data_IF_618236889740
#
_entry.id   IF_618236889740
#
_cell.length_a   1.000
_cell.length_b   1.000
_cell.length_c   1.000
_cell.angle_alpha   90.00
_cell.angle_beta   90.00
_cell.angle_gamma   90.00
#
_symmetry.space_group_name_H-M   'P 1'
#
loop_
_entity.id
_entity.type
_entity.pdbx_description
1 polymer ?
#
# COMPACT_ATOMS: atom_id res chain seq x y z
N UNK A 1 14.94 -14.02 0.61
CA UNK A 1 14.25 -14.20 -0.84
C UNK A 1 12.49 -14.35 -0.26
N UNK A 2 12.20 -12.95 -0.92
CA UNK A 2 10.70 -12.61 -0.84
C UNK A 2 9.91 -13.09 -1.79
N UNK A 3 9.13 -14.25 -1.66
CA UNK A 3 8.42 -14.80 -2.70
C UNK A 3 6.99 -13.70 -3.43
N UNK A 4 7.01 -12.64 -4.25
CA UNK A 4 5.73 -12.20 -4.49
C UNK A 4 4.80 -13.09 -5.55
N UNK A 5 3.57 -13.05 -5.21
CA UNK A 5 2.43 -13.88 -6.17
C UNK A 5 1.52 -12.68 -6.50
N UNK A 6 1.39 -12.63 -8.02
CA UNK A 6 0.48 -11.35 -8.24
C UNK A 6 -1.03 -12.28 -8.96
N UNK A 7 -2.01 -12.15 -8.68
CA UNK A 7 -3.30 -12.92 -9.13
C UNK A 7 -4.05 -11.53 -9.62
N UNK A 8 -4.52 -11.95 -11.02
CA UNK A 8 -6.13 -11.34 -11.75
C UNK A 8 -7.22 -11.79 -10.95
N UNK A 9 -8.06 -12.08 -10.49
CA UNK A 9 -9.40 -12.55 -10.19
C UNK A 9 -10.52 -11.74 -10.08
N UNK A 10 -10.84 -11.88 -11.58
CA UNK A 10 -11.85 -11.46 -12.35
C UNK A 10 -12.96 -12.43 -11.51
N UNK A 11 -12.44 -14.00 -11.90
CA UNK A 11 -13.81 -14.94 -11.72
C UNK A 11 -14.45 -14.90 -10.32
N UNK A 12 -15.74 -14.93 -10.59
CA UNK A 12 -16.74 -14.73 -9.05
C UNK A 12 -16.85 -16.42 -8.47
N UNK A 13 -16.42 -17.15 -8.99
CA UNK A 13 -16.26 -18.41 -8.36
C UNK A 13 -14.82 -18.97 -7.84
N UNK A 14 -13.89 -18.10 -8.42
CA UNK A 14 -12.45 -18.60 -8.84
C UNK A 14 -11.85 -17.76 -7.06
N UNK A 15 -12.07 -16.83 -7.33
CA UNK A 15 -12.21 -15.89 -6.48
C UNK A 15 -12.19 -16.24 -5.02
N UNK A 16 -13.20 -16.56 -4.35
CA UNK A 16 -13.38 -16.83 -2.94
C UNK A 16 -12.17 -18.63 -2.70
N UNK A 17 -12.35 -19.44 -4.05
CA UNK A 17 -11.62 -20.29 -3.38
C UNK A 17 -9.94 -19.96 -3.31
N UNK A 18 -9.25 -19.22 -4.32
CA UNK A 18 -8.28 -18.71 -4.31
C UNK A 18 -7.57 -18.08 -3.21
N UNK A 19 -8.52 -17.26 -2.52
CA UNK A 19 -8.17 -16.54 -1.40
C UNK A 19 -8.19 -17.31 -0.04
N UNK A 20 -9.16 -18.41 -0.07
CA UNK A 20 -8.93 -19.03 1.08
C UNK A 20 -7.48 -20.15 0.67
N UNK A 21 -7.31 -20.85 -0.60
CA UNK A 21 -6.28 -21.44 -0.31
C UNK A 21 -4.87 -20.36 -0.15
N UNK A 22 -4.83 -19.07 -0.64
CA UNK A 22 -3.50 -18.21 0.05
C UNK A 22 -3.64 -18.23 1.28
N UNK A 23 -4.74 -17.34 2.00
CA UNK A 23 -4.30 -17.66 3.29
C UNK A 23 -4.15 -18.92 4.33
N UNK A 24 -4.71 -19.94 3.90
CA UNK A 24 -4.46 -21.21 4.53
C UNK A 24 -3.03 -21.33 4.31
N UNK A 25 -2.30 -21.62 3.27
CA UNK A 25 -1.15 -21.45 2.83
C UNK A 25 -0.58 -20.57 3.61
N UNK A 26 -0.70 -19.64 3.68
CA UNK A 26 -0.31 -18.34 4.09
C UNK A 26 0.14 -18.70 5.95
N UNK A 27 -1.41 -19.24 6.59
CA UNK A 27 -1.50 -19.70 8.17
C UNK A 27 0.10 -20.88 8.12
N UNK A 28 -0.44 -21.94 7.75
CA UNK A 28 0.67 -22.79 8.02
C UNK A 28 2.21 -22.35 7.57
N UNK A 29 2.64 -21.51 6.88
CA UNK A 29 4.02 -20.86 6.91
C UNK A 29 4.22 -20.38 8.13
N UNK A 30 3.10 -19.64 8.22
CA UNK A 30 3.57 -18.63 10.16
C UNK A 30 3.86 -19.96 10.99
N UNK A 31 3.50 -20.72 11.09
CA UNK A 31 2.81 -22.06 11.72
C UNK A 31 4.27 -22.66 11.98
N UNK A 32 4.67 -23.39 10.98
CA UNK A 32 6.34 -23.81 10.35
C UNK A 32 7.20 -23.49 10.57
N UNK A 33 7.22 -21.69 10.20
CA UNK A 33 8.82 -21.52 9.80
C UNK A 33 8.78 -19.98 11.06
N UNK A 34 9.42 -20.65 12.75
CA UNK A 34 9.56 -19.95 13.49
C UNK A 34 10.75 -19.04 13.80
N UNK A 35 10.98 -17.70 13.88
CA UNK A 35 11.59 -16.98 13.63
C UNK A 35 11.82 -16.00 12.79
N UNK A 36 11.38 -16.54 11.46
CA UNK A 36 11.28 -15.72 10.15
C UNK A 36 9.69 -14.88 10.51
N UNK A 37 10.04 -13.14 10.34
CA UNK A 37 8.52 -12.84 10.25
C UNK A 37 8.45 -12.51 8.51
N UNK A 38 6.86 -12.99 8.95
CA UNK A 38 5.81 -13.31 8.02
C UNK A 38 4.90 -12.05 7.53
N UNK A 39 4.67 -11.28 5.81
CA UNK A 39 3.63 -10.42 5.88
C UNK A 39 2.82 -11.14 5.10
N UNK A 40 1.67 -9.95 4.99
CA UNK A 40 0.54 -10.58 4.12
C UNK A 40 -0.16 -9.17 3.39
N UNK A 41 -0.04 -9.29 2.49
CA UNK A 41 -0.77 -7.34 1.79
C UNK A 41 -2.10 -7.89 1.29
N UNK A 42 -2.85 -7.37 1.76
CA UNK A 42 -4.16 -7.30 0.46
C UNK A 42 -4.51 -6.09 0.16
N UNK A 43 -4.19 -6.22 -0.49
CA UNK A 43 -5.51 -4.86 -1.51
C UNK A 43 -6.55 -5.92 -1.98
N UNK A 44 -7.34 -4.44 -1.78
CA UNK A 44 -8.68 -4.07 -2.15
C UNK A 44 -9.66 -5.45 -1.39
N UNK A 45 -9.08 -5.47 -0.51
CA UNK A 45 -9.89 -6.52 0.97
C UNK A 45 -11.17 -6.35 0.96
N UNK A 46 -11.83 -5.32 1.03
CA UNK A 46 -13.19 -4.90 1.09
C UNK A 46 -13.91 -6.10 0.09
N UNK A 47 -13.60 -6.60 -1.37
CA UNK A 47 -14.46 -6.88 -2.44
C UNK A 47 -13.94 -8.82 -1.74
N UNK A 48 -13.30 -9.08 -1.00
CA UNK A 48 -13.20 -10.34 -0.32
C UNK A 48 -14.02 -10.45 0.51
N UNK A 49 -14.38 -9.17 1.83
CA UNK A 49 -15.19 -9.66 2.91
C UNK A 49 -16.55 -9.26 2.32
N UNK A 50 -17.18 -9.02 1.42
CA UNK A 50 -18.31 -8.75 0.75
C UNK A 50 -19.09 -9.88 0.68
N UNK A 51 -18.66 -11.08 0.95
CA UNK A 51 -19.11 -12.73 0.87
C UNK A 51 -19.31 -13.33 1.94
N UNK A 52 -20.38 -13.45 2.46
CA UNK A 52 -20.99 -14.23 3.70
C UNK A 52 -19.81 -15.64 4.29
N UNK A 53 -19.11 -15.54 5.37
CA UNK A 53 -18.08 -16.34 5.91
C UNK A 53 -16.92 -15.99 5.83
N UNK A 54 -16.26 -15.24 4.62
CA UNK A 54 -15.36 -14.66 4.46
C UNK A 54 -14.79 -13.37 5.29
N UNK A 55 -15.82 -12.90 5.57
CA UNK A 55 -15.45 -11.79 7.08
C UNK A 55 -15.17 -12.75 8.48
N UNK A 56 -15.21 -13.49 8.79
CA UNK A 56 -15.12 -14.05 9.97
C UNK A 56 -13.75 -15.12 9.69
N UNK A 57 -13.19 -15.51 8.92
CA UNK A 57 -12.22 -16.03 8.20
C UNK A 57 -11.12 -14.79 8.11
N UNK A 58 -11.31 -13.49 7.57
CA UNK A 58 -10.62 -12.53 7.55
C UNK A 58 -10.34 -12.21 9.13
N UNK A 59 -10.90 -11.57 9.65
CA UNK A 59 -10.80 -11.70 11.52
C UNK A 59 -10.27 -12.78 12.09
N UNK A 60 -10.10 -14.00 11.69
CA UNK A 60 -9.70 -15.12 12.50
C UNK A 60 -7.61 -14.82 11.36
N UNK A 61 -7.70 -14.67 10.39
CA UNK A 61 -6.25 -14.29 9.91
C UNK A 61 -5.67 -13.32 11.33
N UNK A 62 -6.15 -11.87 11.20
CA UNK A 62 -5.81 -11.04 11.57
C UNK A 62 -5.18 -11.31 13.08
N UNK A 63 -5.89 -12.09 13.82
CA UNK A 63 -5.82 -12.22 15.56
C UNK A 63 -4.63 -13.49 15.21
N UNK A 64 -4.68 -14.34 14.50
CA UNK A 64 -3.77 -15.40 14.08
C UNK A 64 -2.76 -14.48 14.04
N UNK A 65 -2.03 -13.41 12.90
CA UNK A 65 -1.18 -13.21 12.59
C UNK A 65 -0.37 -12.74 13.92
N UNK A 66 -0.69 -11.64 14.15
CA UNK A 66 -0.39 -10.92 15.59
C UNK A 66 0.34 -11.43 16.39
N UNK A 67 -0.20 -13.07 16.67
CA UNK A 67 0.09 -14.48 17.52
C UNK A 67 1.71 -14.92 17.01
N UNK A 68 1.58 -14.83 15.89
CA UNK A 68 2.58 -15.89 14.91
C UNK A 68 3.61 -14.73 14.86
N UNK A 69 4.17 -13.90 14.72
CA UNK A 69 5.49 -12.57 14.77
C UNK A 69 5.29 -12.53 12.93
N UNK A 70 3.87 -12.15 12.55
CA UNK A 70 3.73 -11.96 11.53
C UNK A 70 3.23 -10.27 11.43
N UNK A 71 2.92 -10.23 10.16
CA UNK A 71 2.16 -8.79 9.69
C UNK A 71 1.19 -8.58 8.44
N UNK A 72 -0.10 -8.25 8.81
CA UNK A 72 -1.26 -7.85 7.66
C UNK A 72 -1.34 -6.86 7.42
N UNK A 73 -1.02 -6.18 6.51
CA UNK A 73 -1.27 -4.97 5.63
C UNK A 73 -2.77 -5.16 4.84
N UNK A 74 -3.32 -4.28 5.22
CA UNK A 74 -4.34 -3.83 3.89
C UNK A 74 -4.16 -2.36 3.24
N UNK A 75 -4.99 -2.65 2.14
CA UNK A 75 -4.52 -1.54 0.88
C UNK A 75 -5.82 -1.08 0.51
N UNK A 76 -6.41 -0.33 0.35
CA UNK A 76 -7.39 0.24 -0.36
C UNK A 76 -7.78 2.01 -0.58
N UNK A 77 -8.39 2.24 -2.27
CA UNK A 77 -8.36 3.23 -2.66
C UNK A 77 -9.51 3.96 -1.95
N UNK A 78 -10.84 2.74 -2.04
CA UNK A 78 -12.43 3.42 -1.37
C UNK A 78 -12.50 3.46 -0.07
N UNK A 79 -12.54 4.64 0.55
CA UNK A 79 -12.88 4.49 2.09
C UNK A 79 -14.13 4.77 2.41
N UNK A 80 -15.02 4.94 1.55
CA UNK A 80 -16.20 4.90 1.72
C UNK A 80 -16.92 3.34 1.72
N UNK A 81 -16.36 2.37 0.90
CA UNK A 81 -16.66 0.87 1.29
C UNK A 81 -15.72 0.39 2.06
N UNK A 82 -14.90 0.97 2.72
CA UNK A 82 -14.92 0.15 4.44
C UNK A 82 -15.19 0.66 5.45
N UNK A 83 -16.08 2.31 5.52
CA UNK A 83 -17.09 2.75 6.26
C UNK A 83 -17.73 2.08 6.31
N UNK A 84 -18.66 1.46 5.38
CA UNK A 84 -19.89 0.83 4.73
C UNK A 84 -20.17 -0.66 5.59
N UNK A 85 -18.80 -1.79 5.98
CA UNK A 85 -18.62 -3.09 6.80
C UNK A 85 -18.03 -3.05 8.11
N UNK A 86 -18.90 -3.11 8.84
CA UNK A 86 -19.01 -3.17 9.98
C UNK A 86 -18.04 -4.10 10.25
N UNK A 87 -17.50 -5.50 10.01
CA UNK A 87 -16.31 -6.16 10.06
C UNK A 87 -15.51 -5.92 9.64
N UNK A 88 -15.00 -4.93 8.66
CA UNK A 88 -13.54 -4.33 8.27
C UNK A 88 -13.29 -3.20 9.48
N UNK A 89 -14.15 -3.05 9.75
CA UNK A 89 -14.44 -1.46 10.91
C UNK A 89 -13.82 -2.50 12.14
N UNK A 90 -13.95 -3.01 12.92
CA UNK A 90 -14.32 -4.22 13.98
C UNK A 90 -13.07 -4.84 14.18
N UNK A 91 -12.61 -5.49 12.35
CA UNK A 91 -11.85 -6.93 12.61
C UNK A 91 -9.89 -5.76 12.03
N UNK A 92 -10.10 -4.93 11.07
CA UNK A 92 -8.64 -4.16 10.27
C UNK A 92 -8.95 -2.84 11.35
N UNK A 93 -9.55 -1.91 11.31
CA UNK A 93 -9.24 -0.78 11.34
C UNK A 93 -9.02 -0.64 13.01
N UNK A 94 -9.91 -1.14 13.66
CA UNK A 94 -9.88 -1.07 15.14
C UNK A 94 -8.69 -1.94 15.81
N UNK A 95 -8.08 -3.02 15.09
CA UNK A 95 -7.18 -3.88 15.43
C UNK A 95 -5.86 -3.03 14.79
N UNK A 96 -5.81 -2.62 13.75
CA UNK A 96 -4.65 -1.85 13.08
C UNK A 96 -3.94 -0.61 13.97
N UNK A 97 -2.44 -0.77 14.42
CA UNK A 97 -2.12 0.01 15.54
C UNK A 97 -1.59 1.43 14.66
N UNK A 98 -0.47 0.13 13.71
CA UNK A 98 -0.31 1.34 12.24
C UNK A 98 -1.24 1.83 11.18
N UNK A 99 -0.86 3.22 11.17
CA UNK A 99 -2.16 3.86 9.91
C UNK A 99 -0.96 4.66 9.15
N UNK A 100 -1.57 4.09 7.77
CA UNK A 100 -0.65 5.03 6.29
C UNK A 100 -1.83 5.10 5.84
N UNK A 101 -1.52 6.94 5.46
CA UNK A 101 -2.59 7.34 5.00
C UNK A 101 -1.91 8.38 3.95
N UNK A 102 -2.34 8.17 2.33
CA UNK A 102 -1.43 9.52 1.32
C UNK A 102 -2.91 10.32 1.27
N UNK A 103 -2.10 11.08 0.64
CA UNK A 103 -3.01 12.36 0.29
C UNK A 103 -4.43 12.27 0.05
N UNK A 104 -5.61 12.81 1.15
CA UNK A 104 -7.14 12.43 1.27
C UNK A 104 -7.36 13.81 0.60
N UNK A 105 -6.99 14.28 -0.25
CA UNK A 105 -7.64 15.55 -0.90
C UNK A 105 -9.22 15.57 -1.36
N UNK A 106 -9.16 14.45 -2.15
CA UNK A 106 -10.71 14.67 -3.00
C UNK A 106 -11.65 13.87 -1.49
N UNK A 107 -11.12 13.95 -0.13
CA UNK A 107 -12.33 13.48 0.86
C UNK A 107 -12.40 14.75 1.57
N UNK A 108 -11.89 15.71 1.36
CA UNK A 108 -11.97 16.88 2.26
C UNK A 108 -13.32 16.77 2.58
N UNK A 109 -14.57 17.27 2.16
CA UNK A 109 -15.90 17.40 2.67
C UNK A 109 -16.43 16.08 3.70
N UNK A 110 -15.91 14.61 3.67
CA UNK A 110 -16.66 14.25 4.02
C UNK A 110 -15.63 13.53 5.65
N UNK A 111 -14.24 13.96 5.41
CA UNK A 111 -13.05 14.03 6.40
C UNK A 111 -13.58 13.67 8.09
N UNK A 112 -14.20 14.31 8.57
CA UNK A 112 -15.12 14.43 9.79
C UNK A 112 -15.09 12.82 9.34
N UNK A 113 -16.05 12.32 8.93
CA UNK A 113 -16.56 10.67 8.90
C UNK A 113 -15.19 9.66 8.98
N UNK A 114 -14.21 10.48 8.41
CA UNK A 114 -12.63 9.42 8.05
C UNK A 114 -12.36 9.91 9.53
N UNK A 115 -12.03 10.67 9.80
CA UNK A 115 -11.93 10.90 11.01
C UNK A 115 -12.27 9.87 12.42
N UNK A 116 -13.67 9.85 12.65
CA UNK A 116 -14.08 9.25 13.11
C UNK A 116 -14.08 7.39 13.43
N UNK A 117 -14.19 7.49 11.90
CA UNK A 117 -14.02 5.47 11.79
C UNK A 117 -12.37 5.44 12.19
N UNK A 118 -11.63 6.07 11.87
CA UNK A 118 -10.55 5.74 12.17
C UNK A 118 -9.57 6.02 13.73
N UNK A 119 -10.80 6.72 14.39
CA UNK A 119 -10.49 7.26 15.76
C UNK A 119 -9.09 7.95 15.65
N UNK A 120 -9.20 9.35 14.46
CA UNK A 120 -7.84 10.23 14.48
C UNK A 120 -8.22 11.58 15.49
N UNK A 121 -7.67 12.15 16.43
CA UNK A 121 -7.14 13.18 16.83
C UNK A 121 -7.22 14.56 15.93
N UNK A 122 -7.98 15.86 16.31
CA UNK A 122 -7.45 17.01 15.70
C UNK A 122 -6.56 16.96 14.75
N UNK A 123 -5.31 16.94 15.48
CA UNK A 123 -3.59 17.40 15.52
C UNK A 123 -3.42 16.25 14.28
N UNK A 124 -3.59 15.02 14.45
CA UNK A 124 -3.79 14.00 13.17
C UNK A 124 -4.45 14.33 11.69
N UNK A 125 -5.69 14.86 12.24
CA UNK A 125 -6.05 15.56 10.95
C UNK A 125 -5.45 16.55 10.04
N UNK A 126 -5.12 17.59 10.94
CA UNK A 126 -4.47 18.58 10.83
C UNK A 126 -3.05 18.14 9.69
N UNK A 127 -2.51 16.99 10.37
CA UNK A 127 -1.17 16.68 9.52
C UNK A 127 -1.40 16.02 8.05
N UNK A 128 -2.79 15.30 8.00
CA UNK A 128 -3.15 14.27 6.59
C UNK A 128 -3.58 15.38 5.61
N UNK A 129 -4.14 16.44 6.39
CA UNK A 129 -5.03 17.58 5.59
C UNK A 129 -3.44 18.49 4.97
N UNK A 130 -2.44 18.26 5.34
CA UNK A 130 -1.27 19.11 4.96
C UNK A 130 -0.22 18.09 3.77
N UNK A 131 -0.25 16.89 4.00
CA UNK A 131 -0.17 16.11 2.64
C UNK A 131 0.06 16.79 1.49
N UNK A 132 1.21 16.83 0.95
CA UNK A 132 1.63 17.46 -0.51
C UNK A 132 0.99 19.09 -0.37
N UNK A 133 0.78 19.62 0.03
CA UNK A 133 0.44 21.13 -0.24
C UNK A 133 1.45 22.31 0.18
N UNK A 134 3.01 21.93 0.66
CA UNK A 134 3.93 22.95 0.33
C UNK A 134 5.28 21.65 0.27
N UNK A 135 4.85 21.35 -1.00
CA UNK A 135 6.33 20.60 -1.34
C UNK A 135 7.26 21.30 -1.91
N UNK A 136 8.43 21.02 -1.59
CA UNK A 136 9.76 21.99 -2.24
C UNK A 136 9.43 21.52 -3.69
N UNK A 137 9.89 22.73 -4.20
CA UNK A 137 9.66 23.02 -5.97
C UNK A 137 11.27 21.73 -6.62
N UNK A 138 12.43 22.33 -5.38
CA UNK A 138 13.81 21.63 -5.74
C UNK A 138 13.77 20.01 -5.58
N UNK A 139 13.06 19.66 -5.07
CA UNK A 139 13.04 18.12 -4.55
C UNK A 139 11.76 17.02 -5.09
N UNK A 140 12.37 16.03 -5.62
CA UNK A 140 10.77 15.16 -6.03
C UNK A 140 10.93 13.91 -5.30
N UNK A 141 9.49 14.04 -4.19
CA UNK A 141 9.20 13.65 -3.40
C UNK A 141 7.44 13.44 -3.34
N UNK A 142 7.16 12.40 -2.26
CA UNK A 142 5.63 12.47 -2.55
C UNK A 142 5.33 12.56 -0.28
N UNK A 143 4.36 12.92 0.19
CA UNK A 143 4.47 12.93 1.35
C UNK A 143 3.36 11.53 1.78
N UNK A 144 3.57 10.83 2.65
CA UNK A 144 2.54 10.27 3.25
C UNK A 144 2.46 10.74 4.85
N UNK A 145 1.63 10.40 5.62
CA UNK A 145 1.19 10.52 6.86
C UNK A 145 0.92 8.68 7.69
N UNK A 146 1.60 8.47 8.59
CA UNK A 146 2.09 7.63 9.27
C UNK A 146 1.59 7.89 10.68
N UNK A 147 0.79 7.28 11.17
CA UNK A 147 0.28 7.32 12.43
C UNK A 147 0.44 5.50 13.52
N UNK A 148 1.52 5.66 14.62
CA UNK A 148 1.89 4.44 15.48
C UNK A 148 0.89 4.33 16.44
N UNK A 149 -0.30 3.52 16.71
CA UNK A 149 -1.18 3.32 18.53
C UNK A 149 -1.43 4.53 18.63
N UNK A 150 -1.86 5.91 18.17
CA UNK A 150 -2.03 7.19 18.77
C UNK A 150 -0.92 7.63 19.95
N UNK A 151 0.36 7.25 19.98
CA UNK A 151 1.46 7.37 20.60
C UNK A 151 2.41 8.63 19.55
N UNK A 152 2.13 8.10 18.27
CA UNK A 152 2.98 9.06 17.69
C UNK A 152 2.53 8.99 15.94
N UNK A 153 2.44 10.28 15.56
CA UNK A 153 2.36 10.17 14.43
C UNK A 153 3.04 11.75 13.89
N UNK A 154 2.97 11.76 12.12
CA UNK A 154 3.75 12.55 11.54
C UNK A 154 3.88 12.20 9.92
N UNK A 155 4.10 13.53 9.35
CA UNK A 155 3.99 13.32 8.22
C UNK A 155 5.28 13.08 7.53
N UNK A 156 5.89 12.47 6.51
CA UNK A 156 6.79 11.59 6.27
C UNK A 156 6.85 12.33 4.80
N UNK A 157 8.42 13.17 4.12
CA UNK A 157 8.55 13.09 2.93
C UNK A 157 9.29 11.53 1.69
N UNK A 158 8.77 10.96 1.18
CA UNK A 158 9.21 9.47 0.68
C UNK A 158 9.66 9.83 -0.60
N UNK A 159 10.94 9.97 -0.67
CA UNK A 159 11.93 10.05 -1.43
C UNK A 159 12.30 8.54 -2.18
N UNK A 160 12.65 7.94 -3.52
CA UNK A 160 13.21 7.22 -3.88
C UNK A 160 14.60 7.54 -4.95
N UNK A 161 15.03 5.91 -5.58
CA UNK A 161 16.01 6.51 -6.44
C UNK A 161 15.30 7.06 -7.97
N UNK A 162 16.03 7.70 -8.23
CA UNK A 162 14.78 7.93 -9.82
C UNK A 162 14.94 6.46 -10.56
N UNK A 163 15.62 5.14 -10.12
CA UNK A 163 15.82 4.13 -10.98
C UNK A 163 14.13 3.64 -10.56
N UNK A 164 14.28 3.25 -9.06
CA UNK A 164 13.34 3.06 -8.17
C UNK A 164 11.41 4.10 -8.98
N UNK A 165 11.96 4.96 -8.95
CA UNK A 165 10.55 5.88 -9.73
C UNK A 165 10.65 5.59 -11.00
N UNK A 166 11.40 5.67 -12.15
CA UNK A 166 10.90 5.04 -13.32
C UNK A 166 10.81 3.12 -13.68
N UNK A 167 11.07 2.60 -12.79
CA UNK A 167 10.29 1.36 -12.38
C UNK A 167 9.22 1.16 -12.25
N UNK A 168 8.81 2.19 -11.10
CA UNK A 168 7.28 2.40 -11.18
C UNK A 168 6.29 3.54 -11.52
N UNK A 169 7.08 4.08 -12.63
CA UNK A 169 6.14 5.17 -13.30
C UNK A 169 5.10 5.28 -13.62
N UNK A 170 3.46 5.81 -13.79
CA UNK A 170 2.63 4.98 -14.71
C UNK A 170 2.50 6.74 -15.52
N UNK A 171 3.50 7.29 -15.78
CA UNK A 171 3.13 8.84 -16.72
C UNK A 171 3.79 7.64 -17.92
N UNK A 172 3.33 8.07 -18.69
CA UNK A 172 2.67 7.43 -20.48
C UNK A 172 3.99 7.95 -21.47
N UNK A 173 4.36 8.82 -21.54
CA UNK A 173 5.87 9.60 -21.69
C UNK A 173 6.59 9.14 -20.95
N UNK A 174 7.31 8.66 -19.70
CA UNK A 174 8.63 8.00 -19.41
C UNK A 174 8.09 6.77 -19.31
N UNK A 175 7.14 6.34 -19.86
CA UNK A 175 7.21 4.84 -19.74
C UNK A 175 7.46 4.31 -21.15
N UNK A 176 6.95 5.53 -21.89
CA UNK A 176 7.53 4.71 -23.24
C UNK A 176 8.90 5.24 -23.53
N UNK A 177 9.30 6.27 -22.72
CA UNK A 177 11.08 6.43 -23.49
C UNK A 177 11.72 5.10 -22.68
N UNK A 178 11.35 4.90 -21.66
CA UNK A 178 11.90 3.67 -20.89
C UNK A 178 11.93 1.93 -22.13
N UNK A 179 10.28 2.02 -22.43
CA UNK A 179 10.43 0.86 -23.20
C UNK A 179 10.95 1.13 -24.50
N UNK A 180 11.08 2.59 -25.37
CA UNK A 180 11.71 2.61 -26.81
C UNK A 180 13.31 2.57 -26.22
N UNK A 181 13.68 2.61 -25.77
CA UNK A 181 15.88 2.56 -25.16
C UNK A 181 15.89 1.06 -24.85
N UNK A 182 14.46 0.61 -24.30
CA UNK A 182 15.11 -1.18 -23.83
C UNK A 182 15.45 -1.82 -24.78
N UNK A 183 14.31 -0.99 -25.95
CA UNK A 183 13.95 -2.19 -27.36
C UNK A 183 15.34 -1.74 -28.36
N UNK A 184 16.19 -1.10 -27.89
CA UNK A 184 17.37 -0.45 -28.59
C UNK A 184 18.44 -1.58 -27.53
N UNK A 185 18.36 -1.88 -26.77
CA UNK A 185 18.63 -2.77 -25.88
C UNK A 185 18.76 -4.06 -25.38
N UNK A 186 18.05 -4.47 -27.07
CA UNK A 186 17.64 -6.29 -26.74
C UNK A 186 16.25 -6.11 -25.65
N UNK A 187 15.85 -5.55 -25.22
CA UNK A 187 14.69 -5.91 -24.45
C UNK A 187 15.28 -5.58 -22.90
N UNK A 188 16.41 -5.19 -22.63
CA UNK A 188 16.85 -4.65 -21.17
C UNK A 188 16.56 -3.91 -20.64
N UNK A 189 15.29 -3.83 -19.63
CA UNK A 189 14.66 -3.09 -19.22
C UNK A 189 15.27 -1.76 -18.04
N UNK A 190 16.16 -2.64 -16.98
CA UNK A 190 17.12 -2.48 -16.19
C UNK A 190 17.98 -1.37 -16.44
N UNK A 191 18.68 -1.84 -18.28
CA UNK A 191 20.28 -1.23 -18.11
C UNK A 191 19.12 0.19 -18.55
N UNK A 192 18.19 0.13 -19.31
CA UNK A 192 17.37 1.30 -19.53
C UNK A 192 17.32 1.88 -19.01
N UNK A 193 16.71 1.52 -17.63
CA UNK A 193 16.02 2.80 -16.55
C UNK A 193 17.86 3.32 -15.67
N UNK A 194 18.68 2.30 -15.69
CA UNK A 194 20.11 3.15 -15.03
C UNK A 194 20.37 3.90 -16.08
N UNK A 195 20.63 3.67 -17.99
CA UNK A 195 20.93 4.90 -18.36
C UNK A 195 20.27 6.59 -18.11
N UNK A 196 18.90 6.29 -18.19
CA UNK A 196 17.83 7.34 -18.64
C UNK A 196 18.08 8.12 -16.71
N UNK A 197 18.16 7.30 -15.99
CA UNK A 197 18.39 7.81 -14.47
C UNK A 197 19.53 8.52 -14.45
N UNK A 198 21.16 8.12 -14.89
CA UNK A 198 22.34 8.61 -15.07
C UNK A 198 22.03 9.93 -15.73
N UNK A 199 21.52 9.89 -16.89
CA UNK A 199 21.62 11.32 -17.67
C UNK A 199 20.28 12.32 -17.19
N UNK A 200 19.54 12.00 -16.53
CA UNK A 200 19.22 13.02 -15.92
C UNK A 200 20.01 13.52 -14.67
N UNK A 201 20.46 12.81 -13.70
CA UNK A 201 21.43 13.17 -12.84
C UNK A 201 22.60 14.22 -13.50
N UNK A 202 23.38 13.55 -14.04
CA UNK A 202 24.11 14.67 -14.87
C UNK A 202 23.46 15.97 -15.17
N UNK A 203 22.38 15.79 -16.46
CA UNK A 203 21.69 17.42 -16.32
C UNK A 203 20.82 17.94 -15.30
N UNK A 204 21.08 17.30 -14.12
CA UNK A 204 20.01 18.01 -12.73
C UNK A 204 21.52 19.12 -12.00
N UNK A 205 22.75 18.38 -12.04
CA UNK A 205 24.11 19.34 -11.80
C UNK A 205 25.03 19.99 -12.79
N UNK A 206 24.38 20.31 -13.61
CA UNK A 206 24.94 21.16 -14.14
C UNK A 206 24.21 22.69 -14.34
N UNK A 207 23.80 22.62 -13.35
CA UNK A 207 22.80 24.27 -13.16
C UNK A 207 23.24 24.59 -11.72
#
# INVERSE_FOLDING_TARGET
MIRRWVLSLHHKILFPIVTIIIMEVFINKMRRLKGVRKLILIEEAWKAIAKEGMAEYIKYLFKTVRKFFGEAIVVTQEVDDIIQSPVVKESIINNSDCKILLDQRKYMNKFDGIQAMLGLTEKEKSQILSINMNNDLSRLYKEVWIGLGGTHSAVYATEVSLEEYLAYTTEETEKMEVMQLASELNGNVELAIKRIAGQRRENTNTY
#
